data_IF_968066556687
#
_entry.id   IF_968066556687
#
_cell.length_a   1.000
_cell.length_b   1.000
_cell.length_c   1.000
_cell.angle_alpha   90.00
_cell.angle_beta   90.00
_cell.angle_gamma   90.00
#
_symmetry.space_group_name_H-M   'P 1'
#
loop_
_entity.id
_entity.type
_entity.pdbx_description
1 polymer ?
#
# COMPACT_ATOMS: atom_id res chain seq x y z
N UNK A 1 3.30 -3.71 5.83
CA UNK A 1 2.88 -4.69 6.46
C UNK A 1 3.03 -4.51 8.16
N UNK A 2 4.29 -4.06 8.37
CA UNK A 2 4.04 -3.39 10.21
C UNK A 2 3.19 -2.61 10.24
N UNK A 3 3.28 -1.58 10.01
CA UNK A 3 2.09 -0.28 10.40
C UNK A 3 1.07 -1.04 10.32
N UNK A 4 0.21 -1.81 9.44
CA UNK A 4 -0.87 -2.27 9.25
C UNK A 4 -1.14 -3.19 10.49
N UNK A 5 -0.46 -4.44 10.60
CA UNK A 5 -0.52 -4.76 12.19
C UNK A 5 -0.46 -4.24 13.26
N UNK A 6 0.10 -3.50 13.63
CA UNK A 6 0.26 -2.43 14.70
C UNK A 6 -1.12 -1.80 14.66
N UNK A 7 -1.73 -1.24 13.65
CA UNK A 7 -3.03 -0.51 13.62
C UNK A 7 -4.19 -1.68 13.94
N UNK A 8 -4.01 -2.81 13.57
CA UNK A 8 -4.88 -4.10 13.55
C UNK A 8 -5.06 -4.39 14.93
N UNK A 9 -3.88 -4.75 15.95
CA UNK A 9 -3.61 -5.27 17.09
C UNK A 9 -4.25 -3.73 18.32
N UNK A 10 -3.62 -2.90 17.98
CA UNK A 10 -4.03 -1.90 18.71
C UNK A 10 -5.30 -1.13 18.79
N UNK A 11 -5.99 -1.04 17.19
CA UNK A 11 -7.58 -1.09 17.50
C UNK A 11 -8.51 -2.22 18.23
N UNK A 12 -7.97 -3.45 18.02
CA UNK A 12 -8.61 -4.47 18.38
C UNK A 12 -8.43 -4.84 20.11
N UNK A 13 -7.02 -4.66 20.30
CA UNK A 13 -7.13 -4.68 21.83
C UNK A 13 -7.45 -3.26 22.60
N UNK A 14 -7.64 -2.29 22.13
CA UNK A 14 -8.35 -1.10 23.16
C UNK A 14 -9.85 -1.50 22.84
N UNK A 15 -10.21 -2.23 22.02
CA UNK A 15 -11.86 -2.00 22.00
C UNK A 15 -12.32 -3.00 21.92
N UNK A 16 -12.11 -4.22 21.80
CA UNK A 16 -12.60 -5.48 22.06
C UNK A 16 -13.72 -5.59 22.98
N UNK A 17 -14.14 -4.44 24.10
CA UNK A 17 -15.27 -4.42 24.92
C UNK A 17 -15.00 -3.27 26.07
N UNK A 18 -16.09 -2.76 26.06
CA UNK A 18 -16.51 -1.48 27.12
C UNK A 18 -15.00 -1.67 28.30
N UNK A 19 -14.67 -2.51 28.97
CA UNK A 19 -13.73 -2.61 29.96
C UNK A 19 -12.39 -2.57 28.69
N UNK A 20 -12.02 -3.21 28.16
CA UNK A 20 -11.06 -3.27 27.27
C UNK A 20 -10.36 -2.16 26.77
N UNK A 21 -11.51 -1.04 26.53
CA UNK A 21 -11.24 0.16 26.15
C UNK A 21 -10.64 1.14 27.54
N UNK A 22 -11.39 0.99 28.43
CA UNK A 22 -11.47 1.41 30.04
C UNK A 22 -9.85 0.83 30.53
N UNK A 23 -9.36 -0.39 30.54
CA UNK A 23 -7.97 -0.65 30.85
C UNK A 23 -6.72 -0.39 30.26
N UNK A 24 -7.25 -0.90 28.81
CA UNK A 24 -5.81 -1.09 27.78
C UNK A 24 -6.04 -0.05 26.99
N UNK A 25 -7.40 0.74 26.40
CA UNK A 25 -7.17 1.29 25.31
C UNK A 25 -6.88 3.23 25.73
N UNK A 26 -6.57 3.40 26.80
CA UNK A 26 -5.99 4.35 27.12
C UNK A 26 -4.59 4.63 27.06
N UNK A 27 -3.66 3.58 27.10
CA UNK A 27 -2.23 3.34 27.10
C UNK A 27 -2.25 3.27 25.17
N UNK A 28 -2.70 2.21 24.92
CA UNK A 28 -2.09 1.34 23.42
C UNK A 28 -2.82 2.15 22.21
N UNK A 29 -4.10 3.12 22.44
CA UNK A 29 -4.25 4.34 21.25
C UNK A 29 -3.36 5.43 21.14
N UNK A 30 -2.65 5.83 22.10
CA UNK A 30 -1.65 6.79 21.76
C UNK A 30 -0.09 5.99 21.68
N UNK A 31 0.05 5.03 22.40
CA UNK A 31 1.18 4.27 21.81
C UNK A 31 1.49 3.72 20.34
N UNK A 32 0.43 3.13 20.04
CA UNK A 32 0.01 2.73 19.10
C UNK A 32 0.36 3.51 17.79
N UNK A 33 -0.67 4.99 17.97
CA UNK A 33 -0.42 5.77 17.23
C UNK A 33 1.14 6.54 16.88
N UNK A 34 1.73 6.77 17.99
CA UNK A 34 3.14 7.00 17.90
C UNK A 34 4.54 5.75 17.14
N UNK A 35 3.71 4.69 16.89
CA UNK A 35 4.36 3.39 16.43
C UNK A 35 4.19 3.88 15.16
N UNK A 36 2.64 4.33 14.35
CA UNK A 36 2.39 4.15 13.23
C UNK A 36 2.79 5.43 12.65
N UNK A 37 2.75 6.11 13.19
CA UNK A 37 3.94 7.19 12.94
C UNK A 37 4.59 7.81 12.31
N UNK A 38 5.71 6.67 13.16
CA UNK A 38 7.07 6.50 13.62
C UNK A 38 7.22 5.62 12.01
N UNK A 39 6.32 4.88 11.74
CA UNK A 39 6.24 4.08 10.33
C UNK A 39 6.40 4.73 8.95
N UNK A 40 5.93 6.25 9.35
CA UNK A 40 5.55 7.16 8.32
C UNK A 40 4.44 6.70 7.43
N UNK A 41 3.08 6.04 8.50
CA UNK A 41 1.89 5.91 7.00
C UNK A 41 0.92 6.82 7.75
N UNK A 42 0.06 6.74 6.49
CA UNK A 42 -1.36 7.55 6.81
C UNK A 42 -2.41 6.81 7.80
N UNK A 43 -1.97 5.04 8.19
CA UNK A 43 -2.60 4.15 8.97
C UNK A 43 -3.19 5.01 10.14
N UNK A 44 -2.22 5.99 10.81
CA UNK A 44 -3.13 6.42 12.43
C UNK A 44 -4.31 6.84 12.35
N UNK A 45 -4.94 7.01 10.94
CA UNK A 45 -6.16 7.03 11.27
C UNK A 45 -7.05 5.87 11.68
N UNK A 46 -6.83 5.19 10.69
CA UNK A 46 -7.28 3.43 11.40
C UNK A 46 -7.53 3.67 13.06
N UNK A 47 -6.63 4.13 13.51
CA UNK A 47 -6.83 4.20 15.38
C UNK A 47 -8.27 4.89 15.68
N UNK A 48 -8.35 6.39 14.94
CA UNK A 48 -9.41 7.18 15.30
C UNK A 48 -10.29 6.37 15.91
N UNK A 49 -11.48 5.54 14.90
CA UNK A 49 -12.59 4.97 15.53
C UNK A 49 -12.52 4.09 17.18
N UNK A 50 -11.29 3.48 17.16
CA UNK A 50 -11.26 2.78 18.24
C UNK A 50 -10.79 3.85 19.61
N UNK A 51 -10.21 4.92 19.10
CA UNK A 51 -9.95 6.72 20.23
C UNK A 51 -11.44 6.91 20.71
N UNK A 52 -12.71 6.85 19.81
CA UNK A 52 -13.49 7.32 20.02
C UNK A 52 -14.38 6.74 20.91
N UNK A 53 -14.07 5.04 20.61
CA UNK A 53 -14.66 4.28 21.90
C UNK A 53 -13.91 4.55 23.02
N UNK A 54 -12.66 4.74 23.13
CA UNK A 54 -11.76 4.79 24.35
C UNK A 54 -12.61 6.47 24.69
N UNK A 55 -12.31 7.37 24.60
CA UNK A 55 -13.08 8.55 24.87
C UNK A 55 -14.12 8.36 25.46
N UNK A 56 -15.43 7.62 24.71
CA UNK A 56 -16.79 7.48 25.29
C UNK A 56 -16.75 6.09 26.88
N UNK A 57 -15.60 5.26 26.57
CA UNK A 57 -15.16 4.26 27.93
C UNK A 57 -14.63 5.13 29.44
N UNK A 58 -14.03 6.25 28.66
CA UNK A 58 -13.25 7.14 30.47
C UNK A 58 -14.37 8.27 30.45
N UNK A 59 -15.31 8.39 29.36
CA UNK A 59 -16.04 9.55 29.70
C UNK A 59 -17.24 8.79 30.91
N UNK A 60 -17.83 8.08 30.13
CA UNK A 60 -19.06 7.04 31.18
C UNK A 60 -18.19 6.20 32.51
N UNK A 61 -16.55 6.64 33.14
CA UNK A 61 -15.97 6.46 33.92
C UNK A 61 -15.88 7.55 34.65
N UNK A 62 -15.39 8.57 34.36
CA UNK A 62 -15.41 10.06 35.01
C UNK A 62 -15.37 11.33 33.61
N UNK A 63 -16.21 12.32 33.66
CA UNK A 63 -16.63 12.92 32.73
C UNK A 63 -15.39 13.66 32.40
N UNK A 64 -14.51 14.04 32.99
CA UNK A 64 -13.15 14.75 32.98
C UNK A 64 -12.02 14.11 32.35
N UNK A 65 -12.36 12.52 32.45
CA UNK A 65 -10.97 11.83 32.04
C UNK A 65 -10.85 11.67 30.64
N UNK A 66 -11.98 12.09 29.76
CA UNK A 66 -12.33 12.11 28.41
C UNK A 66 -11.48 13.10 27.72
N UNK A 67 -11.76 14.36 28.01
CA UNK A 67 -10.98 16.04 27.54
C UNK A 67 -9.44 15.90 27.72
N UNK A 68 -9.45 15.46 29.29
CA UNK A 68 -8.14 15.32 29.47
C UNK A 68 -7.43 14.34 28.82
N UNK A 69 -7.67 12.70 28.82
CA UNK A 69 -6.93 12.05 27.63
C UNK A 69 -6.83 12.65 26.17
N UNK A 70 -8.28 13.18 25.53
CA UNK A 70 -8.35 13.88 24.32
C UNK A 70 -6.77 14.49 24.35
N UNK A 71 -6.75 15.39 25.07
CA UNK A 71 -5.87 16.46 24.87
C UNK A 71 -4.32 16.30 25.07
N UNK A 72 -4.02 15.70 26.04
CA UNK A 72 -2.94 14.77 26.28
C UNK A 72 -2.26 13.92 24.77
N UNK A 73 -3.19 13.28 24.53
CA UNK A 73 -3.05 12.12 23.31
C UNK A 73 -3.06 12.79 21.90
N UNK A 74 -3.71 13.71 21.93
CA UNK A 74 -4.20 14.62 20.54
C UNK A 74 -2.68 15.42 20.72
N UNK A 75 -2.13 16.22 21.96
CA UNK A 75 -1.10 16.94 21.45
C UNK A 75 0.13 15.93 21.44
N UNK A 76 0.27 14.83 22.09
CA UNK A 76 1.39 13.86 21.76
C UNK A 76 1.37 13.48 20.39
N UNK A 77 0.57 12.73 19.43
CA UNK A 77 0.25 12.12 18.27
C UNK A 77 -0.01 13.83 17.63
N UNK A 78 -0.36 14.74 17.57
CA UNK A 78 -0.50 15.71 16.23
C UNK A 78 0.83 16.53 17.01
N UNK A 79 1.31 16.59 17.86
CA UNK A 79 2.84 17.33 17.74
C UNK A 79 3.92 16.57 17.03
N UNK A 80 4.06 15.06 17.34
CA UNK A 80 4.43 14.10 16.23
C UNK A 80 4.57 13.95 14.93
N UNK A 81 3.42 14.37 14.21
CA UNK A 81 3.07 14.57 12.95
C UNK A 81 3.56 16.27 12.46
N UNK A 82 3.35 16.92 13.41
CA UNK A 82 4.23 18.43 12.97
C UNK A 82 5.57 18.19 13.38
N UNK A 83 6.27 17.83 14.32
CA UNK A 83 7.79 17.62 13.69
C UNK A 83 8.22 16.95 13.29
N UNK A 84 7.53 15.75 12.41
CA UNK A 84 7.89 14.95 11.45
C UNK A 84 7.63 15.81 9.89
N UNK A 85 6.37 16.72 9.68
CA UNK A 85 6.19 17.11 8.83
C UNK A 85 7.25 18.15 8.26
N UNK A 86 7.52 18.61 9.46
CA UNK A 86 8.54 20.32 9.41
C UNK A 86 9.84 19.60 9.14
N UNK A 87 10.34 18.47 9.40
CA UNK A 87 11.52 17.86 8.81
C UNK A 87 11.83 17.25 7.29
N UNK A 88 10.60 17.14 6.73
CA UNK A 88 10.32 17.02 5.04
C UNK A 88 10.43 18.14 4.35
N UNK A 89 9.84 19.27 4.83
CA UNK A 89 8.89 20.85 4.16
C UNK A 89 9.50 21.59 4.67
N UNK A 90 10.71 21.37 3.93
CA UNK A 90 11.42 22.72 3.64
C UNK A 90 10.89 23.73 2.61
N UNK A 91 9.79 24.87 3.13
CA UNK A 91 9.52 25.69 2.55
C UNK A 91 9.08 25.57 0.92
N UNK A 92 7.68 25.78 1.18
CA UNK A 92 6.81 26.30 0.18
C UNK A 92 5.41 26.61 0.68
N UNK A 93 4.42 27.27 0.84
CA UNK A 93 3.20 27.34 1.21
C UNK A 93 1.91 27.04 0.30
N UNK A 94 2.51 26.79 -1.01
CA UNK A 94 1.83 26.56 -2.53
C UNK A 94 1.56 25.12 -2.17
N UNK A 95 1.86 23.93 -1.79
CA UNK A 95 2.13 23.04 -1.84
C UNK A 95 1.20 21.99 -1.90
N UNK A 96 -0.19 22.96 -1.30
CA UNK A 96 -1.09 21.77 -0.56
C UNK A 96 -1.81 21.56 -1.65
N UNK A 97 -1.83 21.79 -2.70
CA UNK A 97 -3.20 21.56 -3.61
C UNK A 97 -2.45 20.62 -4.84
N UNK A 98 -0.68 20.67 -4.83
CA UNK A 98 0.09 19.96 -5.68
C UNK A 98 0.55 18.39 -5.01
N UNK A 99 0.36 18.64 -3.40
CA UNK A 99 0.30 17.45 -2.67
C UNK A 99 -0.15 16.11 -2.90
N UNK A 100 -1.47 16.50 -2.70
CA UNK A 100 -2.41 15.30 -3.49
C UNK A 100 -1.98 14.67 -5.02
N UNK A 101 -1.93 15.23 -5.76
CA UNK A 101 -1.02 15.28 -7.10
C UNK A 101 -0.02 14.03 -6.87
N UNK A 102 0.66 14.98 -6.04
CA UNK A 102 2.29 14.44 -5.80
C UNK A 102 2.50 12.94 -5.13
N UNK A 103 1.32 12.87 -3.99
CA UNK A 103 0.82 11.23 -3.80
C UNK A 103 0.56 10.50 -5.26
N UNK A 104 -0.49 11.38 -5.97
CA UNK A 104 -1.21 10.15 -6.88
C UNK A 104 0.55 9.73 -8.20
N UNK A 105 1.02 10.67 -8.30
CA UNK A 105 1.90 10.42 -9.27
C UNK A 105 2.68 9.39 -9.23
N UNK A 106 3.05 8.95 -7.98
CA UNK A 106 3.97 7.92 -7.58
C UNK A 106 3.07 6.42 -8.37
N UNK A 107 3.94 5.92 -9.63
CA UNK A 107 4.48 4.56 -10.40
C UNK A 107 4.76 3.61 -10.08
N UNK A 108 4.21 2.50 -10.14
CA UNK A 108 4.18 1.11 -9.55
C UNK A 108 5.88 0.45 -9.06
N UNK A 109 5.71 -0.23 -8.11
CA UNK A 109 6.46 -0.96 -7.20
C UNK A 109 6.04 -1.88 -5.96
N UNK A 110 4.52 -2.74 -6.29
CA UNK A 110 4.18 -3.37 -4.95
C UNK A 110 4.48 -4.86 -5.49
N UNK A 111 4.67 -5.34 -4.27
CA UNK A 111 4.26 -6.93 -4.47
C UNK A 111 2.97 -7.59 -4.62
N UNK A 112 3.25 -8.37 -5.55
CA UNK A 112 1.70 -8.85 -5.79
C UNK A 112 0.44 -9.05 -4.24
N UNK A 113 -0.65 -9.03 -4.55
CA UNK A 113 -1.54 -9.46 -3.55
C UNK A 113 -3.05 -9.93 -4.00
N UNK A 114 -3.79 -10.15 -3.51
CA UNK A 114 -5.11 -10.82 -4.78
C UNK A 114 -6.48 -8.99 -4.33
N UNK A 115 -5.98 -8.59 -5.39
CA UNK A 115 -6.68 -7.21 -5.73
C UNK A 115 -8.25 -7.78 -5.61
N UNK A 116 -8.70 -9.33 -5.79
CA UNK A 116 -10.22 -8.78 -5.58
C UNK A 116 -10.78 -8.85 -3.84
N UNK A 117 -9.74 -9.75 -3.58
CA UNK A 117 -10.11 -10.25 -1.94
C UNK A 117 -9.94 -8.54 -1.53
N UNK A 118 -8.89 -8.06 -1.90
CA UNK A 118 -8.32 -6.41 -0.76
C UNK A 118 -9.61 -5.65 -1.29
N UNK A 119 -10.32 -5.41 -2.91
CA UNK A 119 -11.98 -4.78 -3.03
C UNK A 119 -12.80 -5.26 -2.37
N UNK A 120 -12.85 -6.32 -1.85
CA UNK A 120 -14.00 -6.77 -1.13
C UNK A 120 -13.72 -6.77 0.30
N UNK A 121 -12.63 -7.22 0.94
CA UNK A 121 -12.54 -6.92 2.23
C UNK A 121 -12.99 -5.76 3.40
N UNK A 122 -13.32 -4.27 2.86
CA UNK A 122 -14.07 -3.44 3.61
C UNK A 122 -15.45 -4.08 3.82
N UNK A 123 -16.14 -4.89 2.53
CA UNK A 123 -17.44 -4.66 2.74
C UNK A 123 -17.64 -6.11 3.61
N UNK A 124 -16.56 -7.28 3.61
CA UNK A 124 -16.73 -8.43 4.33
C UNK A 124 -16.07 -7.54 5.92
N UNK A 125 -15.45 -6.54 6.49
CA UNK A 125 -15.58 -6.09 7.36
C UNK A 125 -16.89 -5.29 8.07
N UNK A 126 -17.85 -4.56 7.36
CA UNK A 126 -18.81 -4.18 7.28
C UNK A 126 -20.01 -5.06 8.07
N UNK A 127 -20.22 -6.56 7.23
CA UNK A 127 -20.57 -7.16 7.09
C UNK A 127 -21.00 -8.14 8.43
N UNK A 128 -18.94 -8.32 9.54
CA UNK A 128 -18.67 -8.71 10.35
C UNK A 128 -19.46 -7.40 11.88
N UNK A 129 -18.99 -6.20 11.50
CA UNK A 129 -19.55 -5.62 12.35
C UNK A 129 -21.25 -5.35 12.40
N UNK A 130 -22.05 -5.91 11.12
CA UNK A 130 -23.41 -5.71 11.40
C UNK A 130 -23.39 -6.98 12.61
N UNK A 131 -23.37 -8.20 12.10
CA UNK A 131 -23.43 -9.14 13.26
C UNK A 131 -22.97 -9.12 14.51
N UNK A 132 -22.15 -8.54 14.96
CA UNK A 132 -21.23 -8.02 16.07
C UNK A 132 -22.38 -7.34 17.13
N UNK A 133 -22.43 -6.15 16.16
CA UNK A 133 -23.83 -5.02 16.42
C UNK A 133 -25.05 -6.02 16.99
N UNK A 134 -25.45 -6.84 15.82
CA UNK A 134 -26.74 -7.63 16.25
C UNK A 134 -26.83 -8.37 17.52
N UNK A 135 -25.38 -9.16 18.05
CA UNK A 135 -24.80 -9.73 19.55
C UNK A 135 -24.81 -8.95 20.87
N UNK A 136 -24.84 -7.47 20.61
CA UNK A 136 -24.80 -6.58 21.77
C UNK A 136 -22.95 -6.38 21.95
N UNK A 137 -22.41 -6.49 21.03
CA UNK A 137 -20.91 -6.37 20.75
C UNK A 137 -20.60 -5.16 20.21
N UNK A 138 -20.76 -3.99 20.26
CA UNK A 138 -20.94 -2.95 19.79
C UNK A 138 -19.06 -2.32 19.86
N UNK A 139 -18.62 -2.40 20.41
CA UNK A 139 -16.95 -2.01 21.10
C UNK A 139 -16.30 -2.90 19.98
N UNK A 140 -16.74 -4.31 19.83
CA UNK A 140 -16.20 -4.74 18.84
C UNK A 140 -15.98 -4.37 17.60
N UNK A 141 -17.60 -4.42 16.93
CA UNK A 141 -17.97 -4.25 15.91
C UNK A 141 -16.88 -2.52 15.52
N UNK A 142 -16.77 -1.85 15.80
CA UNK A 142 -16.65 -0.31 16.18
C UNK A 142 -14.78 -0.92 15.66
N UNK A 143 -14.25 -1.66 16.33
CA UNK A 143 -12.28 -2.14 16.57
C UNK A 143 -12.22 -2.53 15.82
N UNK A 144 -13.33 -3.36 14.78
CA UNK A 144 -12.93 -4.58 13.56
C UNK A 144 -13.39 -3.36 11.98
N UNK A 145 -14.38 -2.89 11.92
CA UNK A 145 -15.16 -1.95 10.68
C UNK A 145 -14.45 -0.86 10.47
N UNK A 146 -13.68 -0.15 12.13
CA UNK A 146 -13.57 1.23 12.07
C UNK A 146 -12.10 1.57 11.02
N UNK A 147 -11.55 0.84 11.38
CA UNK A 147 -10.23 1.08 10.58
C UNK A 147 -9.88 0.62 9.26
N UNK A 148 -10.64 -0.44 8.88
CA UNK A 148 -11.48 -0.60 7.34
C UNK A 148 -11.66 0.82 6.59
N UNK A 149 -12.96 1.01 7.56
CA UNK A 149 -13.78 2.47 7.06
C UNK A 149 -12.90 3.66 7.15
N UNK A 150 -11.71 4.24 7.47
CA UNK A 150 -11.18 5.46 8.29
C UNK A 150 -9.94 4.88 6.46
N UNK A 151 -9.34 3.67 6.66
CA UNK A 151 -8.43 3.56 5.28
C UNK A 151 -9.40 3.79 4.23
N UNK A 152 -10.68 3.38 3.95
CA UNK A 152 -11.25 3.85 2.84
C UNK A 152 -11.56 5.30 2.43
N UNK A 153 -11.26 6.01 3.84
CA UNK A 153 -11.07 7.63 3.55
C UNK A 153 -10.02 7.91 2.69
N UNK A 154 -9.01 7.61 3.05
CA UNK A 154 -7.35 7.78 2.28
C UNK A 154 -7.66 7.00 1.03
N UNK A 155 -8.02 5.96 0.91
CA UNK A 155 -8.41 5.28 -0.55
C UNK A 155 -8.66 6.07 -1.30
N UNK A 156 -9.96 6.95 -1.31
CA UNK A 156 -10.65 7.74 -1.74
C UNK A 156 -9.84 9.21 -2.39
N UNK A 157 -8.82 9.53 -1.57
CA UNK A 157 -7.50 10.48 -1.33
C UNK A 157 -6.72 9.82 -2.30
N UNK A 158 -6.12 8.75 -2.54
CA UNK A 158 -5.14 8.56 -2.91
C UNK A 158 -6.02 8.21 -4.87
N UNK A 159 -7.19 7.62 -4.88
CA UNK A 159 -8.11 7.90 -6.37
C UNK A 159 -7.86 9.03 -6.97
N UNK A 160 -8.28 10.03 -5.82
CA UNK A 160 -8.35 11.12 -6.55
C UNK A 160 -7.28 11.86 -7.10
N UNK A 161 -5.90 11.38 -6.12
CA UNK A 161 -4.88 11.75 -6.87
C UNK A 161 -4.35 11.42 -7.96
N UNK A 162 -4.78 9.63 -8.32
CA UNK A 162 -4.61 9.49 -9.29
C UNK A 162 -5.20 9.69 -10.44
N UNK A 163 -6.24 10.33 -10.14
CA UNK A 163 -6.84 10.59 -11.44
C UNK A 163 -7.00 11.70 -12.04
N UNK A 164 -6.13 12.57 -11.09
CA UNK A 164 -5.84 13.67 -11.54
C UNK A 164 -4.48 13.96 -12.12
N UNK A 165 -3.20 13.07 -11.63
CA UNK A 165 -1.93 12.52 -12.31
C UNK A 165 -2.27 12.06 -13.33
N UNK A 166 -3.62 12.25 -14.34
CA UNK A 166 -3.79 11.12 -15.20
C UNK A 166 -3.15 9.45 -15.09
N UNK A 167 -3.21 9.12 -14.16
CA UNK A 167 -2.43 7.44 -14.34
C UNK A 167 -3.53 6.66 -13.78
N UNK A 168 -3.91 5.80 -14.38
CA UNK A 168 -4.53 4.44 -14.11
C UNK A 168 -4.67 4.25 -12.58
N UNK A 169 -6.14 4.37 -12.14
CA UNK A 169 -5.85 3.84 -10.47
C UNK A 169 -5.39 2.39 -9.90
N UNK A 170 -5.63 1.24 -10.98
CA UNK A 170 -4.48 0.18 -10.48
C UNK A 170 -2.93 0.57 -11.12
N UNK A 171 -2.48 1.80 -11.58
CA UNK A 171 -1.06 1.53 -11.70
C UNK A 171 -0.70 2.55 -10.78
N UNK A 172 -1.76 2.92 -9.87
CA UNK A 172 -0.87 4.30 -8.92
C UNK A 172 -0.77 3.58 -7.56
N UNK A 173 0.70 3.85 -6.93
CA UNK A 173 1.21 3.03 -5.74
C UNK A 173 0.67 3.11 -4.83
N UNK A 174 0.00 4.49 -4.29
CA UNK A 174 -0.62 4.64 -3.17
C UNK A 174 -2.31 3.95 -2.87
N UNK A 175 -3.10 3.82 -4.52
CA UNK A 175 -3.91 3.05 -4.43
C UNK A 175 -3.89 1.91 -4.21
N UNK A 176 -3.23 1.00 -4.79
CA UNK A 176 -2.62 -0.26 -4.62
C UNK A 176 -1.83 -0.61 -2.92
N UNK A 177 -1.41 0.58 -2.47
CA UNK A 177 -0.99 0.48 -1.19
C UNK A 177 -2.17 0.18 0.19
N UNK A 178 -3.38 1.14 0.00
CA UNK A 178 -4.22 0.80 0.60
C UNK A 178 -4.75 -0.09 0.45
N UNK A 179 -5.07 -0.43 -1.07
CA UNK A 179 -6.09 -1.90 -1.15
C UNK A 179 -5.64 -2.84 -0.60
N UNK A 180 -3.78 -3.31 -0.02
CA UNK A 180 -3.03 -3.78 0.40
C UNK A 180 -3.47 -4.09 1.50
N UNK A 181 -3.12 -3.02 2.41
CA UNK A 181 -3.30 -2.45 3.20
C UNK A 181 -4.79 -2.82 4.22
N UNK A 182 -5.61 -2.51 3.64
CA UNK A 182 -7.31 -3.19 3.67
C UNK A 182 -7.25 -4.31 3.83
N UNK A 183 -6.73 -5.54 2.71
CA UNK A 183 -6.55 -6.85 2.79
C UNK A 183 -5.97 -7.57 3.93
N UNK A 184 -4.86 -6.69 4.37
CA UNK A 184 -4.21 -7.39 5.61
C UNK A 184 -4.40 -7.28 6.84
N UNK A 185 -5.28 -5.83 6.61
CA UNK A 185 -6.09 -5.32 7.73
C UNK A 185 -7.41 -6.83 8.53
N UNK A 186 -7.61 -6.76 7.47
CA UNK A 186 -8.88 -8.00 7.14
C UNK A 186 -8.48 -9.11 7.37
N UNK A 187 -7.48 -9.71 6.77
CA UNK A 187 -6.99 -10.81 6.94
C UNK A 187 -6.94 -11.82 7.50
N UNK A 188 -6.72 -11.78 9.15
CA UNK A 188 -7.18 -12.31 10.07
C UNK A 188 -8.95 -12.61 10.73
N UNK A 189 -9.75 -11.52 9.62
CA UNK A 189 -11.03 -11.81 9.91
C UNK A 189 -11.57 -12.39 8.34
N UNK A 190 -11.06 -12.85 7.50
CA UNK A 190 -11.42 -13.95 6.35
C UNK A 190 -10.83 -14.95 6.39
N UNK A 191 -9.79 -15.27 7.13
CA UNK A 191 -8.94 -16.47 7.92
C UNK A 191 -10.32 -17.06 8.58
N UNK A 192 -10.73 -16.70 9.94
CA UNK A 192 -11.63 -16.80 10.80
C UNK A 192 -13.03 -17.38 10.07
N UNK A 193 -13.58 -16.51 8.95
CA UNK A 193 -14.39 -16.39 7.88
C UNK A 193 -14.14 -18.09 7.02
N UNK A 194 -13.73 -18.30 7.01
CA UNK A 194 -12.57 -19.05 5.88
C UNK A 194 -13.09 -20.36 6.72
N UNK A 195 -12.20 -20.44 7.81
CA UNK A 195 -12.52 -21.43 8.86
C UNK A 195 -13.99 -21.91 9.62
N UNK A 196 -14.39 -20.65 9.76
CA UNK A 196 -16.09 -21.18 10.34
C UNK A 196 -16.66 -21.78 9.33
N UNK A 197 -16.66 -21.16 7.83
CA UNK A 197 -17.54 -21.58 6.36
C UNK A 197 -16.70 -23.15 6.00
N UNK A 198 -15.65 -23.55 6.01
CA UNK A 198 -15.13 -24.96 6.03
C UNK A 198 -15.98 -25.88 7.42
N UNK A 199 -15.86 -25.02 8.55
CA UNK A 199 -16.53 -25.98 9.43
C UNK A 199 -17.73 -26.16 9.34
N UNK A 200 -18.55 -25.73 8.59
CA UNK A 200 -20.26 -25.43 8.45
C UNK A 200 -20.54 -26.24 7.11
N UNK A 201 -19.72 -26.40 6.42
CA UNK A 201 -19.86 -27.03 4.79
C UNK A 201 -19.54 -28.85 5.01
N UNK A 202 -18.61 -29.12 6.19
CA UNK A 202 -17.89 -30.28 7.07
C UNK A 202 -19.14 -31.08 7.84
N UNK A 203 -20.03 -30.06 8.55
CA UNK A 203 -20.78 -30.06 9.44
C UNK A 203 -21.86 -30.23 8.58
N UNK A 204 -22.81 -29.68 7.50
CA UNK A 204 -23.78 -29.93 6.30
C UNK A 204 -23.39 -31.12 5.90
N UNK A 205 -22.53 -31.37 4.97
CA UNK A 205 -22.10 -33.14 4.55
C UNK A 205 -22.15 -34.18 5.58
N UNK A 206 -21.38 -33.66 7.03
CA UNK A 206 -21.51 -35.07 7.84
C UNK A 206 -23.36 -35.13 8.25
N UNK A 207 -23.93 -33.94 8.34
CA UNK A 207 -25.76 -34.26 8.49
C UNK A 207 -26.41 -34.97 7.07
N UNK A 208 -26.12 -34.18 6.02
CA UNK A 208 -26.43 -34.99 5.24
C UNK A 208 -26.25 -36.55 4.55
N UNK A 209 -25.04 -36.79 5.42
CA UNK A 209 -24.81 -38.26 5.58
C UNK A 209 -25.72 -39.20 6.49
N UNK A 210 -26.10 -38.49 7.40
CA UNK A 210 -26.74 -39.10 8.72
C UNK A 210 -28.31 -39.06 8.43
N UNK A 211 -28.85 -38.00 8.38
CA UNK A 211 -30.20 -37.92 7.80
C UNK A 211 -30.21 -36.87 6.46
N UNK A 212 -30.80 -37.13 5.59
CA UNK A 212 -31.33 -36.75 4.64
C UNK A 212 -32.84 -35.79 4.48
N UNK A 213 -33.53 -36.11 5.39
CA UNK A 213 -34.39 -35.55 6.08
C UNK A 213 -34.47 -34.11 6.46
N UNK A 214 -33.29 -34.27 7.48
CA UNK A 214 -33.06 -33.01 8.06
C UNK A 214 -32.53 -31.54 7.40
N UNK A 215 -32.17 -32.15 5.87
CA UNK A 215 -31.27 -31.03 4.84
C UNK A 215 -32.45 -29.68 4.36
N UNK A 216 -33.45 -29.78 4.63
CA UNK A 216 -34.54 -28.94 4.46
C UNK A 216 -34.68 -27.80 5.50
N UNK A 217 -34.03 -28.15 7.10
CA UNK A 217 -33.60 -26.89 8.00
C UNK A 217 -32.87 -26.59 8.12
N UNK A 218 -32.73 -25.85 7.18
CA UNK A 218 -31.28 -24.67 7.20
C UNK A 218 -31.80 -23.60 7.11
N UNK A 219 -31.68 -23.30 8.61
CA UNK A 219 -32.35 -22.16 9.40
C UNK A 219 -31.91 -20.83 8.55
N UNK A 220 -32.37 -19.64 8.84
CA UNK A 220 -32.18 -18.79 8.15
C UNK A 220 -31.44 -18.03 8.48
N UNK A 221 -30.89 -18.27 10.15
CA UNK A 221 -29.47 -17.43 10.42
C UNK A 221 -28.35 -18.18 9.53
N UNK A 222 -28.48 -19.83 9.29
CA UNK A 222 -27.13 -20.44 8.39
C UNK A 222 -26.69 -19.97 6.60
N UNK A 223 -28.18 -19.93 6.24
CA UNK A 223 -28.09 -19.36 4.96
C UNK A 223 -27.60 -18.32 4.63
N UNK A 224 -27.28 -17.15 5.57
CA UNK A 224 -26.25 -15.85 5.66
C UNK A 224 -24.83 -16.12 5.83
N UNK A 225 -24.61 -17.16 6.63
CA UNK A 225 -23.13 -17.55 7.01
C UNK A 225 -22.83 -18.61 5.70
N UNK A 226 -23.36 -19.64 5.07
CA UNK A 226 -23.08 -20.49 3.76
C UNK A 226 -22.64 -19.31 2.57
N UNK A 227 -23.47 -18.10 2.48
CA UNK A 227 -23.65 -17.49 1.31
C UNK A 227 -22.39 -16.53 1.22
N UNK A 228 -21.83 -15.86 2.63
CA UNK A 228 -20.60 -15.14 3.08
C UNK A 228 -19.57 -16.14 2.72
N UNK A 229 -19.66 -17.38 3.06
CA UNK A 229 -18.59 -18.94 2.73
C UNK A 229 -18.47 -19.17 1.16
N UNK A 230 -19.59 -18.89 0.49
CA UNK A 230 -19.47 -18.69 -0.85
C UNK A 230 -18.60 -17.78 -1.68
N UNK A 231 -19.37 -17.02 -0.79
CA UNK A 231 -18.90 -15.17 -1.47
C UNK A 231 -17.19 -15.11 -1.23
N UNK A 232 -17.10 -15.79 0.02
CA UNK A 232 -15.51 -15.67 0.45
C UNK A 232 -14.59 -16.47 -0.48
N UNK A 233 -15.20 -17.59 -0.84
CA UNK A 233 -14.47 -18.47 -1.34
C UNK A 233 -14.19 -18.03 -2.84
N UNK A 234 -15.35 -17.56 -3.72
CA UNK A 234 -15.56 -17.14 -4.67
C UNK A 234 -14.34 -15.79 -4.92
N UNK A 235 -14.60 -15.43 -3.60
CA UNK A 235 -13.61 -14.05 -4.11
C UNK A 235 -12.22 -14.13 -3.90
N UNK A 236 -11.86 -14.82 -2.70
CA UNK A 236 -10.06 -15.57 -2.66
C UNK A 236 -9.77 -16.14 -3.88
N UNK A 237 -10.81 -17.32 -4.44
CA UNK A 237 -10.49 -17.62 -5.72
C UNK A 237 -10.33 -16.75 -6.71
N UNK A 238 -11.49 -15.65 -6.91
CA UNK A 238 -11.04 -14.96 -7.94
C UNK A 238 -10.38 -13.67 -7.73
N UNK A 239 -8.86 -13.89 -8.45
CA UNK A 239 -8.58 -12.59 -7.94
C UNK A 239 -6.36 -12.75 -7.66
N UNK A 240 -6.75 -14.34 -7.58
CA UNK A 240 -5.42 -15.21 -7.52
C UNK A 240 -4.00 -14.81 -8.35
N UNK A 241 -3.41 -13.71 -8.49
CA UNK A 241 -2.19 -13.76 -9.29
C UNK A 241 -1.19 -14.49 -9.70
N UNK A 242 -1.44 -15.38 -8.96
CA UNK A 242 -0.37 -16.78 -8.92
C UNK A 242 -1.16 -17.53 -9.67
N UNK A 243 -2.46 -17.96 -10.11
CA UNK A 243 -2.44 -18.84 -11.23
C UNK A 243 -3.61 -18.44 -12.30
N UNK A 244 -3.11 -17.14 -12.73
CA UNK A 244 -3.33 -17.09 -14.63
C UNK A 244 -2.88 -17.83 -14.98
N UNK A 245 -3.43 -19.07 -15.87
CA UNK A 245 -2.86 -19.47 -16.78
C UNK A 245 -2.34 -18.90 -17.86
N UNK A 246 -0.86 -19.29 -18.13
CA UNK A 246 -0.05 -19.04 -19.31
C UNK A 246 -0.72 -18.77 -20.69
N UNK A 247 -1.84 -19.34 -20.88
CA UNK A 247 -2.66 -19.07 -22.00
C UNK A 247 -4.25 -19.90 -21.85
N UNK A 248 -4.94 -18.39 -21.84
CA UNK A 248 -6.38 -18.53 -21.66
C UNK A 248 -6.55 -19.04 -23.56
N UNK A 249 -8.23 -20.20 -23.22
CA UNK A 249 -8.80 -20.53 -24.47
C UNK A 249 -8.32 -19.14 -25.38
N UNK A 250 -8.53 -19.59 -26.19
CA UNK A 250 -8.77 -18.65 -27.66
C UNK A 250 -10.05 -17.85 -27.99
N UNK A 251 -9.85 -16.70 -27.57
CA UNK A 251 -10.38 -15.61 -27.78
C UNK A 251 -11.00 -15.27 -26.47
N UNK A 252 -10.15 -15.45 -25.51
CA UNK A 252 -10.22 -14.75 -23.92
C UNK A 252 -9.25 -14.02 -23.23
N UNK A 253 -9.31 -12.86 -23.45
CA UNK A 253 -8.24 -11.59 -22.73
C UNK A 253 -8.31 -11.82 -21.57
N UNK A 254 -7.03 -11.64 -21.02
CA UNK A 254 -7.23 -11.16 -19.46
C UNK A 254 -8.03 -9.73 -19.41
N UNK A 255 -8.44 -9.64 -18.15
CA UNK A 255 -9.27 -8.46 -17.77
C UNK A 255 -8.10 -7.21 -17.29
N UNK A 256 -8.23 -5.94 -17.76
CA UNK A 256 -7.16 -5.55 -17.82
C UNK A 256 -5.94 -5.14 -16.66
N UNK A 257 -6.77 -5.16 -15.12
CA UNK A 257 -6.60 -5.28 -14.05
C UNK A 257 -5.94 -6.53 -13.89
N UNK A 258 -6.03 -7.67 -14.25
CA UNK A 258 -5.30 -8.67 -13.82
C UNK A 258 -3.91 -9.11 -14.91
N UNK A 259 -4.02 -8.37 -15.96
CA UNK A 259 -2.97 -8.64 -16.91
C UNK A 259 -1.83 -7.66 -16.77
N UNK A 260 -2.21 -6.81 -15.90
CA UNK A 260 -1.59 -5.72 -15.04
C UNK A 260 -0.78 -6.68 -13.98
N UNK A 261 -1.75 -7.18 -12.94
CA UNK A 261 -1.23 -8.00 -12.20
C UNK A 261 0.14 -9.18 -12.48
N UNK A 262 -0.16 -9.80 -13.65
CA UNK A 262 0.23 -10.70 -13.91
C UNK A 262 1.71 -9.99 -14.38
N UNK A 263 1.45 -9.26 -15.25
CA UNK A 263 2.98 -8.39 -15.23
C UNK A 263 4.12 -8.23 -14.25
N UNK A 264 2.96 -7.69 -13.21
CA UNK A 264 3.91 -7.23 -12.14
C UNK A 264 4.64 -8.55 -11.12
N UNK A 265 3.44 -9.85 -11.10
CA UNK A 265 4.04 -10.74 -10.67
C UNK A 265 5.08 -11.47 -11.06
N UNK A 266 5.72 -11.75 -12.43
CA UNK A 266 6.84 -11.89 -13.18
C UNK A 266 8.06 -10.62 -12.55
N UNK A 267 7.47 -9.46 -11.86
CA UNK A 267 9.10 -9.05 -11.33
C UNK A 267 9.07 -8.80 -10.17
N UNK A 268 8.14 -9.37 -9.37
CA UNK A 268 8.12 -9.19 -8.01
C UNK A 268 8.86 -10.44 -7.03
N UNK A 269 8.90 -11.42 -7.56
CA UNK A 269 9.87 -12.45 -7.27
C UNK A 269 11.65 -12.57 -7.41
N UNK A 270 11.03 -11.52 -7.79
CA UNK A 270 12.79 -10.93 -8.33
C UNK A 270 13.88 -10.30 -7.10
N UNK A 271 14.84 -11.00 -6.27
CA UNK A 271 15.54 -10.66 -5.21
C UNK A 271 16.32 -9.28 -5.70
N UNK A 272 16.36 -8.65 -7.15
CA UNK A 272 16.72 -7.91 -8.00
C UNK A 272 16.40 -6.76 -7.45
N UNK A 273 14.79 -6.15 -7.12
CA UNK A 273 14.67 -4.43 -6.80
C UNK A 273 15.43 -4.39 -5.62
N UNK A 274 15.21 -5.13 -4.67
CA UNK A 274 15.97 -5.09 -3.43
C UNK A 274 18.01 -4.64 -3.85
N UNK A 275 18.09 -5.30 -4.33
CA UNK A 275 20.10 -5.23 -4.90
C UNK A 275 20.08 -4.63 -5.68
N UNK A 276 19.23 -3.95 -6.47
CA UNK A 276 19.23 -2.58 -7.67
C UNK A 276 19.53 -1.77 -7.25
N UNK A 277 18.32 -1.38 -5.98
CA UNK A 277 18.23 -0.18 -4.86
C UNK A 277 19.32 -0.16 -4.29
N UNK A 278 20.14 -1.03 -3.35
CA UNK A 278 21.21 -0.81 -2.90
C UNK A 278 22.54 -0.42 -3.56
N UNK A 279 22.82 -1.51 -4.98
CA UNK A 279 23.73 -1.29 -6.00
C UNK A 279 23.93 0.24 -6.55
N UNK A 280 22.64 0.76 -6.91
CA UNK A 280 22.36 2.12 -7.73
C UNK A 280 22.82 2.86 -6.48
N UNK A 281 22.52 3.16 -5.46
CA UNK A 281 22.76 3.53 -3.85
C UNK A 281 24.15 3.62 -3.69
N UNK A 282 24.87 2.57 -4.31
CA UNK A 282 26.17 2.68 -3.95
C UNK A 282 27.14 3.67 -5.23
N UNK A 283 26.02 3.31 -6.09
CA UNK A 283 27.04 3.60 -7.74
C UNK A 283 26.75 5.14 -7.61
N UNK A 284 25.56 5.65 -7.03
CA UNK A 284 24.98 7.20 -6.87
C UNK A 284 26.01 7.95 -5.86
N UNK A 285 26.42 7.06 -4.61
CA UNK A 285 27.09 8.46 -3.81
C UNK A 285 28.16 9.11 -4.17
N UNK A 286 29.30 8.73 -5.54
CA UNK A 286 29.97 9.56 -5.59
C UNK A 286 29.21 11.13 -6.41
N UNK A 287 28.00 10.81 -6.85
CA UNK A 287 27.39 12.20 -7.43
C UNK A 287 26.50 13.02 -6.17
N UNK A 288 26.46 13.39 -5.20
CA UNK A 288 25.87 13.80 -4.41
C UNK A 288 25.28 15.32 -5.03
N UNK A 289 25.56 16.02 -5.83
CA UNK A 289 24.80 17.00 -7.00
C UNK A 289 24.16 16.67 -7.86
N UNK A 290 23.80 15.46 -8.43
CA UNK A 290 23.39 15.22 -9.16
C UNK A 290 21.85 14.27 -8.96
N UNK A 291 20.92 14.43 -10.13
CA UNK A 291 19.74 13.76 -9.79
C UNK A 291 19.95 12.31 -10.28
N UNK A 292 19.41 11.44 -9.44
CA UNK A 292 19.78 9.76 -9.91
C UNK A 292 18.61 9.67 -10.63
N UNK A 293 18.71 9.14 -11.52
CA UNK A 293 17.80 7.88 -12.28
C UNK A 293 18.26 6.43 -12.86
N UNK A 294 18.07 5.61 -11.76
CA UNK A 294 17.76 4.14 -12.10
C UNK A 294 17.00 3.68 -13.43
N UNK A 295 17.62 3.59 -14.84
CA UNK A 295 17.13 3.32 -15.80
C UNK A 295 16.24 1.81 -15.84
N UNK A 296 16.99 0.94 -15.59
CA UNK A 296 16.33 -0.31 -15.02
C UNK A 296 15.73 -0.84 -13.84
N UNK A 297 15.13 0.34 -13.73
CA UNK A 297 14.95 -0.01 -12.39
C UNK A 297 13.16 0.12 -12.35
N UNK A 298 12.49 -0.54 -11.61
CA UNK A 298 10.78 -0.54 -11.78
C UNK A 298 10.32 0.79 -11.81
N UNK A 299 10.44 1.61 -11.96
CA UNK A 299 9.42 3.19 -12.13
C UNK A 299 10.16 3.66 -10.81
N UNK A 300 9.41 5.20 -11.17
CA UNK A 300 9.27 6.50 -10.00
C UNK A 300 9.78 5.92 -8.29
N UNK A 301 9.46 4.57 -7.91
CA UNK A 301 9.04 4.57 -6.29
C UNK A 301 10.58 4.08 -6.04
N UNK A 302 11.49 3.08 -7.13
CA UNK A 302 12.58 2.75 -7.25
C UNK A 302 13.69 3.46 -6.76
N UNK A 303 13.78 4.82 -8.16
CA UNK A 303 14.38 6.03 -8.21
C UNK A 303 14.49 6.85 -7.06
N UNK A 304 12.99 7.21 -6.45
CA UNK A 304 12.95 7.52 -5.14
C UNK A 304 13.95 7.39 -4.10
N UNK A 305 13.92 5.63 -3.73
CA UNK A 305 14.37 5.21 -2.83
C UNK A 305 16.12 5.52 -3.06
N UNK A 306 16.77 4.86 -4.25
CA UNK A 306 18.11 5.77 -4.49
C UNK A 306 18.26 6.59 -4.42
N UNK A 307 17.71 7.56 -4.69
CA UNK A 307 17.93 9.23 -4.32
C UNK A 307 17.63 9.61 -2.77
N UNK A 308 16.71 8.97 -1.95
CA UNK A 308 16.84 9.09 -0.87
C UNK A 308 17.72 8.44 -0.21
N UNK A 309 18.14 7.42 -0.35
CA UNK A 309 19.14 6.64 0.57
C UNK A 309 20.90 7.23 -0.16
N UNK A 310 20.64 7.65 -1.25
CA UNK A 310 22.13 8.74 -1.66
C UNK A 310 21.93 10.05 -1.24
N UNK A 311 21.05 10.36 -1.03
CA UNK A 311 21.21 12.04 -0.46
C UNK A 311 19.45 12.45 0.13
N UNK A 312 19.79 13.88 0.59
CA UNK A 312 18.50 14.51 0.85
C UNK A 312 17.89 15.28 -0.60
N UNK A 313 16.65 14.64 -0.97
CA UNK A 313 15.89 14.66 -2.33
C UNK A 313 15.19 16.47 -1.75
N UNK A 314 15.92 16.98 -3.18
CA UNK A 314 15.33 18.59 -3.29
C UNK A 314 14.23 18.76 -4.18
N UNK A 315 13.19 19.56 -4.31
CA UNK A 315 11.86 20.28 -4.50
C UNK A 315 11.84 19.92 -6.02
N UNK A 316 13.06 20.71 -7.03
CA UNK A 316 13.96 20.04 -7.78
C UNK A 316 13.64 18.60 -8.72
N UNK A 317 14.14 17.67 -7.75
CA UNK A 317 14.35 16.67 -7.64
C UNK A 317 12.66 15.69 -7.64
N UNK A 318 12.13 16.16 -6.75
CA UNK A 318 10.55 15.90 -6.94
C UNK A 318 9.62 16.27 -7.71
N UNK A 319 10.03 17.18 -8.72
CA UNK A 319 9.12 17.74 -9.91
C UNK A 319 9.90 16.85 -11.17
N UNK A 320 11.23 16.45 -10.71
CA UNK A 320 11.85 15.75 -12.57
C UNK A 320 10.83 14.30 -12.16
N UNK A 321 10.71 13.63 -10.93
CA UNK A 321 10.56 12.46 -10.97
C UNK A 321 8.78 12.47 -10.78
N UNK A 322 8.27 13.01 -10.97
CA UNK A 322 6.78 13.59 -10.83
C UNK A 322 6.58 13.79 -12.41
N UNK A 323 7.12 14.00 -13.18
CA UNK A 323 7.00 14.13 -14.81
C UNK A 323 7.49 12.42 -15.58
N UNK A 324 8.20 11.93 -14.79
CA UNK A 324 8.96 10.58 -15.33
C UNK A 324 7.47 9.51 -15.82
N UNK A 325 7.76 9.31 -17.01
CA UNK A 325 7.10 8.35 -17.76
C UNK A 325 6.56 7.24 -16.96
N UNK A 326 5.75 6.27 -16.78
CA UNK A 326 5.65 5.00 -16.58
C UNK A 326 6.56 3.58 -16.46
N UNK A 327 7.07 2.95 -16.17
CA UNK A 327 8.11 2.04 -16.59
C UNK A 327 7.44 1.15 -17.39
N UNK A 328 7.25 0.34 -18.23
CA UNK A 328 9.25 0.31 -18.36
C UNK A 328 9.37 1.80 -19.29
N UNK A 329 10.59 2.02 -19.28
CA UNK A 329 10.74 3.39 -20.19
C UNK A 329 11.71 2.64 -21.13
N UNK A 330 11.63 3.69 -22.14
CA UNK A 330 11.32 3.58 -23.54
C UNK A 330 11.72 4.74 -24.30
N UNK A 331 11.80 5.18 -25.48
CA UNK A 331 12.53 6.37 -26.09
C UNK A 331 11.58 7.56 -25.25
N UNK A 332 10.44 7.47 -25.58
CA UNK A 332 9.59 8.34 -24.88
C UNK A 332 10.15 9.29 -23.38
N UNK A 333 10.48 7.93 -22.48
CA UNK A 333 11.55 8.32 -21.56
C UNK A 333 12.56 9.15 -21.50
N UNK A 334 13.46 8.84 -22.85
CA UNK A 334 14.24 9.35 -23.25
C UNK A 334 14.40 10.98 -23.78
N UNK A 335 13.44 10.92 -24.52
CA UNK A 335 12.79 12.46 -24.79
C UNK A 335 12.56 13.45 -23.56
N UNK A 336 11.55 12.41 -22.47
CA UNK A 336 11.53 13.51 -21.40
C UNK A 336 12.51 13.53 -20.64
N UNK A 337 13.39 13.25 -20.64
CA UNK A 337 14.90 13.14 -19.59
C UNK A 337 15.70 14.41 -20.64
N UNK A 338 15.46 14.25 -21.88
CA UNK A 338 16.44 15.00 -22.96
C UNK A 338 15.37 16.81 -23.04
N UNK A 339 14.16 16.85 -22.83
CA UNK A 339 13.42 17.71 -22.63
C UNK A 339 13.36 18.31 -21.11
N UNK A 340 13.30 17.75 -19.90
CA UNK A 340 13.81 18.10 -18.66
C UNK A 340 15.34 18.38 -18.47
N UNK A 341 16.34 18.24 -19.34
CA UNK A 341 17.72 18.96 -19.09
C UNK A 341 17.77 20.14 -19.72
N UNK A 342 16.75 19.86 -21.21
CA UNK A 342 16.48 21.37 -21.74
C UNK A 342 15.73 22.42 -20.89
N UNK A 343 14.75 22.27 -20.44
CA UNK A 343 14.01 22.98 -19.76
C UNK A 343 14.49 24.01 -18.27
N UNK A 344 15.04 22.72 -18.03
CA UNK A 344 15.86 23.20 -16.36
C UNK A 344 17.38 23.34 -16.59
N UNK A 345 18.19 24.19 -16.39
CA UNK A 345 19.50 24.43 -16.85
C UNK A 345 20.54 23.81 -15.80
N UNK A 346 19.69 23.99 -14.97
CA UNK A 346 20.42 23.43 -13.25
C UNK A 346 20.50 21.91 -13.36
N UNK A 347 19.56 20.97 -13.91
CA UNK A 347 19.65 19.85 -13.70
C UNK A 347 20.74 19.13 -14.12
N UNK A 348 21.47 18.56 -13.19
CA UNK A 348 22.61 17.80 -13.67
C UNK A 348 22.52 16.18 -12.92
N UNK A 349 22.48 14.83 -13.99
CA UNK A 349 22.42 14.00 -13.71
C UNK A 349 23.43 12.66 -14.13
N UNK A 350 22.80 11.59 -12.79
CA UNK A 350 23.27 10.17 -12.80
C UNK A 350 22.72 9.10 -13.47
N UNK A 351 22.54 9.26 -14.53
CA UNK A 351 21.93 7.97 -15.15
C UNK A 351 22.53 6.75 -14.89
N UNK A 352 21.61 5.91 -14.07
CA UNK A 352 22.42 4.59 -13.44
C UNK A 352 21.20 3.40 -14.82
N UNK A 353 22.22 2.34 -14.69
CA UNK A 353 21.92 1.38 -15.77
C UNK A 353 22.58 0.17 -15.23
N UNK A 354 22.13 -1.04 -15.51
CA UNK A 354 22.65 -2.52 -15.40
C UNK A 354 22.45 -3.42 -16.76
N UNK A 355 22.20 -2.87 -17.71
CA UNK A 355 21.36 -3.76 -18.90
C UNK A 355 22.22 -2.77 -20.13
N UNK A 356 23.16 -4.12 -21.10
CA UNK A 356 24.00 -3.63 -21.73
C UNK A 356 22.76 -2.88 -23.16
N UNK A 357 21.80 -2.98 -23.35
CA UNK A 357 21.09 -2.59 -24.24
C UNK A 357 20.47 -0.78 -23.59
N UNK A 358 20.52 -0.79 -22.36
CA UNK A 358 20.09 0.03 -21.66
C UNK A 358 21.37 1.38 -21.70
N UNK A 359 22.53 0.53 -21.76
CA UNK A 359 23.53 1.61 -21.53
C UNK A 359 23.98 1.80 -23.31
N UNK A 360 23.64 1.43 -24.35
CA UNK A 360 23.39 2.38 -25.77
C UNK A 360 22.39 2.84 -25.90
N UNK A 361 21.47 2.63 -25.01
CA UNK A 361 20.66 3.84 -25.53
C UNK A 361 20.64 5.15 -24.65
N UNK A 362 21.40 5.09 -23.48
CA UNK A 362 21.23 5.95 -23.01
C UNK A 362 23.09 7.01 -23.59
N UNK A 363 23.24 6.79 -24.15
CA UNK A 363 24.69 7.46 -24.65
C UNK A 363 24.89 7.89 -25.68
N UNK A 364 23.20 8.55 -26.04
CA UNK A 364 23.13 10.00 -26.97
C UNK A 364 23.01 10.28 -26.03
N UNK A 365 22.49 10.49 -24.66
CA UNK A 365 22.16 11.48 -23.86
C UNK A 365 23.24 12.28 -23.32
N UNK A 366 24.33 11.37 -23.30
CA UNK A 366 25.75 11.96 -22.63
C UNK A 366 26.27 12.79 -23.53
N UNK A 367 26.28 11.89 -24.95
CA UNK A 367 26.89 12.93 -25.57
C UNK A 367 26.33 14.20 -26.28
N UNK A 368 24.99 14.24 -26.35
CA UNK A 368 24.63 15.60 -26.06
C UNK A 368 24.60 16.66 -24.77
N UNK A 369 24.47 16.33 -23.46
CA UNK A 369 24.45 16.85 -22.43
C UNK A 369 26.31 15.94 -21.67
N UNK A 370 27.28 16.19 -21.60
CA UNK A 370 29.07 15.67 -21.60
C UNK A 370 29.09 16.08 -20.22
N UNK A 371 28.72 17.09 -19.75
CA UNK A 371 29.07 17.85 -18.54
C UNK A 371 27.79 17.89 -17.33
N UNK A 372 26.40 17.10 -17.95
CA UNK A 372 25.61 17.33 -17.15
C UNK A 372 25.37 16.13 -16.88
N UNK A 373 24.99 15.09 -18.43
CA UNK A 373 24.39 13.88 -17.50
C UNK A 373 26.02 12.78 -17.73
N UNK A 374 25.73 12.16 -16.57
CA UNK A 374 27.17 10.90 -15.97
C UNK A 374 26.35 9.66 -15.99
N UNK A 375 27.08 8.71 -16.82
CA UNK A 375 26.59 7.44 -17.16
C UNK A 375 26.88 6.60 -16.19
N UNK A 376 26.25 5.63 -15.26
CA UNK A 376 27.37 4.83 -14.30
C UNK A 376 26.64 3.82 -14.20
N UNK A 377 27.50 2.88 -14.95
CA UNK A 377 26.93 1.41 -14.77
C UNK A 377 26.74 0.68 -13.24
N UNK A 378 25.89 -0.01 -13.30
CA UNK A 378 25.73 -0.58 -12.04
C UNK A 378 25.77 -1.77 -12.03
N UNK A 379 26.53 -2.71 -11.21
CA UNK A 379 27.31 -3.83 -11.34
C UNK A 379 26.10 -4.80 -10.52
N UNK A 380 25.65 -5.63 -11.20
CA UNK A 380 24.48 -6.44 -10.99
C UNK A 380 24.82 -8.13 -11.11
N UNK A 381 24.38 -8.94 -10.53
CA UNK A 381 24.51 -10.46 -11.04
C UNK A 381 23.84 -10.84 -11.79
N UNK A 382 24.00 -11.72 -12.71
CA UNK A 382 23.41 -12.54 -13.92
C UNK A 382 22.01 -12.71 -13.38
N UNK A 383 20.52 -12.97 -13.90
CA UNK A 383 19.19 -13.16 -13.53
C UNK A 383 18.75 -13.39 -14.34
N UNK A 384 17.48 -13.71 -14.03
CA UNK A 384 16.20 -13.94 -15.54
C UNK A 384 16.25 -12.48 -16.06
N UNK A 385 15.87 -11.32 -15.20
CA UNK A 385 15.83 -10.29 -15.77
C UNK A 385 17.14 -9.96 -16.17
N UNK A 386 18.36 -9.99 -15.75
CA UNK A 386 19.71 -10.03 -16.84
C UNK A 386 20.63 -10.76 -16.80
N UNK A 387 20.35 -11.85 -17.97
CA UNK A 387 21.24 -12.59 -17.93
C UNK A 387 22.53 -12.29 -18.92
N UNK A 388 22.62 -11.19 -19.00
CA UNK A 388 24.12 -10.41 -19.70
C UNK A 388 24.59 -10.03 -18.69
N UNK A 389 24.10 -9.47 -17.11
CA UNK A 389 24.44 -9.17 -16.03
C UNK A 389 25.34 -10.05 -15.65
N UNK A 390 27.18 -8.92 -15.28
CA UNK A 390 28.07 -9.85 -14.63
C UNK A 390 28.84 -9.10 -13.52
N UNK A 391 29.01 -9.64 -12.47
CA UNK A 391 29.02 -8.98 -11.09
C UNK A 391 30.96 -9.28 -10.67
#
# INVERSE_FOLDING_TARGET
MMAVAVTAVTAYLSARSWRSARQLGWILIPLGALAVNGLWTPLVLGLVPSAVIVLIALGRTRWWLAPVWAIVSGGLVLGTVYLQSRAIVVDDPEASSSFMEDLGAIGAGMTPFNLGAAMVSPVIAILAAIVLIRSGRRPMAIAIAGPSAAICVFLMIAISGADSAGLSRLGSYYVLKTLNALLLLNAPMLAAGAGIAIGMLIAAMKRRVIDPSAARAVNRGNSLLIACAIALVAVTGFGYVGTTPTVFASGFGSAPGIAAGAARAGGSDNSLVGEAIMRARDAAVPYPGKTTMLWDGSGVLVNMWVASLSRVLSQDDHRFYRGLPPFPYTDETVNYVDFALGLHPKLDMALLWFRGVSGEQLATLTRQYPDRVTLVKVPMRSTILCQECTL
#
